data_IF_484725016566
#
_entry.id   IF_484725016566
#
_cell.length_a   1.000
_cell.length_b   1.000
_cell.length_c   1.000
_cell.angle_alpha   90.00
_cell.angle_beta   90.00
_cell.angle_gamma   90.00
#
_symmetry.space_group_name_H-M   'P 1'
#
loop_
_entity.id
_entity.type
_entity.pdbx_description
1 polymer ?
#
# COMPACT_ATOMS: atom_id res chain seq x y z
N UNK A 1 110.54 -61.76 52.47
CA UNK A 1 109.30 -61.83 51.32
C UNK A 1 108.49 -61.86 51.51
N UNK A 2 108.21 -59.86 51.61
CA UNK A 2 106.74 -59.91 52.27
C UNK A 2 106.01 -58.58 51.10
N UNK A 3 104.50 -59.30 51.32
CA UNK A 3 103.82 -59.44 49.95
C UNK A 3 102.66 -58.29 50.51
N UNK A 4 102.88 -56.83 50.03
CA UNK A 4 102.00 -55.68 50.54
C UNK A 4 100.38 -56.10 49.98
N UNK A 5 99.24 -56.15 50.67
CA UNK A 5 97.98 -56.24 49.92
C UNK A 5 97.55 -54.85 50.05
N UNK A 6 96.87 -54.45 48.89
CA UNK A 6 96.61 -53.12 48.58
C UNK A 6 94.66 -53.13 48.59
N UNK A 7 94.59 -52.56 49.76
CA UNK A 7 93.19 -52.47 50.08
C UNK A 7 92.28 -51.38 49.07
N UNK A 8 91.40 -51.35 48.16
CA UNK A 8 90.81 -50.37 47.41
C UNK A 8 90.16 -50.05 47.92
N UNK A 9 89.61 -48.80 48.26
CA UNK A 9 88.61 -47.90 48.77
C UNK A 9 87.72 -48.19 47.92
N UNK A 10 86.36 -48.68 47.98
CA UNK A 10 85.37 -48.31 47.29
C UNK A 10 84.44 -47.24 47.33
N UNK A 11 83.99 -46.28 46.79
CA UNK A 11 83.89 -44.49 47.17
C UNK A 11 82.59 -45.46 46.56
N UNK A 12 81.57 -45.09 47.99
CA UNK A 12 80.21 -45.32 47.74
C UNK A 12 79.68 -43.81 46.92
N UNK A 13 78.76 -44.29 46.01
CA UNK A 13 78.09 -43.70 45.35
C UNK A 13 76.78 -43.21 46.02
N UNK A 14 76.33 -42.30 46.82
CA UNK A 14 75.16 -41.55 46.73
C UNK A 14 74.48 -41.40 46.08
N UNK A 15 72.84 -42.48 46.24
CA UNK A 15 71.72 -41.79 45.31
C UNK A 15 71.45 -39.85 45.39
N UNK A 16 71.58 -39.68 44.43
CA UNK A 16 70.63 -38.23 43.80
C UNK A 16 69.44 -38.45 44.50
N UNK A 17 68.99 -38.10 45.72
CA UNK A 17 67.60 -37.48 45.78
C UNK A 17 66.92 -36.81 44.49
N UNK A 18 66.51 -37.44 44.34
CA UNK A 18 65.38 -37.19 43.13
C UNK A 18 64.00 -36.15 43.84
N UNK A 19 64.76 -34.69 43.95
CA UNK A 19 63.36 -33.65 44.27
C UNK A 19 62.09 -33.88 43.58
N UNK A 20 61.29 -34.60 44.61
CA UNK A 20 59.72 -34.85 44.11
C UNK A 20 58.89 -33.66 43.27
N UNK A 21 59.49 -32.97 42.31
CA UNK A 21 58.55 -32.27 41.75
C UNK A 21 56.69 -32.09 41.71
N UNK A 22 56.73 -33.15 42.46
CA UNK A 22 54.64 -33.29 42.49
C UNK A 22 54.17 -32.23 42.62
N UNK A 23 54.61 -31.23 43.37
CA UNK A 23 53.69 -30.29 43.72
C UNK A 23 53.71 -29.45 42.95
N UNK A 24 54.61 -28.74 42.20
CA UNK A 24 54.32 -27.81 40.89
C UNK A 24 53.31 -28.62 39.62
N UNK A 25 53.51 -29.65 39.28
CA UNK A 25 52.76 -30.53 38.47
C UNK A 25 51.22 -30.33 38.86
N UNK A 26 50.69 -30.36 40.51
CA UNK A 26 49.39 -30.27 40.46
C UNK A 26 48.88 -28.78 40.26
N UNK A 27 49.83 -28.31 40.59
CA UNK A 27 49.44 -26.35 40.55
C UNK A 27 49.35 -26.20 38.97
N UNK A 28 50.14 -26.72 38.02
CA UNK A 28 50.11 -26.78 36.70
C UNK A 28 49.05 -27.53 35.96
N UNK A 29 48.30 -28.14 36.81
CA UNK A 29 47.07 -29.08 35.77
C UNK A 29 45.93 -28.44 36.29
N UNK A 30 45.78 -27.42 37.72
CA UNK A 30 44.91 -27.05 38.22
C UNK A 30 44.58 -25.66 37.30
N UNK A 31 45.60 -24.97 37.29
CA UNK A 31 45.60 -24.11 36.36
C UNK A 31 45.26 -24.32 34.92
N UNK A 32 45.39 -25.35 34.21
CA UNK A 32 45.18 -26.19 33.15
C UNK A 32 43.49 -26.17 32.75
N UNK A 33 42.99 -27.00 34.05
CA UNK A 33 41.80 -27.65 34.14
C UNK A 33 40.90 -26.28 34.02
N UNK A 34 41.53 -25.30 34.99
CA UNK A 34 40.55 -23.66 35.20
C UNK A 34 40.36 -23.09 33.72
N UNK A 35 41.83 -23.47 32.65
CA UNK A 35 41.59 -22.63 31.48
C UNK A 35 40.49 -23.00 30.82
N UNK A 36 40.49 -24.83 30.48
CA UNK A 36 40.09 -25.51 30.04
C UNK A 36 38.47 -25.23 30.28
N UNK A 37 37.71 -25.32 31.43
CA UNK A 37 36.30 -25.04 31.84
C UNK A 37 36.21 -23.78 31.37
N UNK A 38 37.33 -22.31 31.58
CA UNK A 38 37.12 -21.20 31.17
C UNK A 38 36.25 -21.15 29.52
N UNK A 39 37.56 -21.65 28.73
CA UNK A 39 37.57 -22.00 27.11
C UNK A 39 36.32 -22.44 26.79
N UNK A 40 35.73 -23.79 27.16
CA UNK A 40 34.63 -24.65 27.31
C UNK A 40 33.27 -23.77 27.17
N UNK A 41 33.24 -22.74 28.45
CA UNK A 41 32.69 -22.02 29.19
C UNK A 41 32.29 -20.55 27.95
N UNK A 42 33.24 -20.64 27.68
CA UNK A 42 33.37 -19.41 26.10
C UNK A 42 32.48 -19.59 25.21
N UNK A 43 32.84 -20.96 24.87
CA UNK A 43 31.83 -21.78 23.68
C UNK A 43 30.65 -21.89 23.85
N UNK A 44 30.17 -22.35 25.21
CA UNK A 44 28.90 -22.47 25.36
C UNK A 44 28.12 -21.53 25.37
N UNK A 45 28.59 -20.20 26.35
CA UNK A 45 28.04 -18.65 26.24
C UNK A 45 27.80 -18.19 24.74
N UNK A 46 28.96 -17.91 24.37
CA UNK A 46 29.11 -17.86 22.94
C UNK A 46 28.02 -18.43 22.03
N UNK A 47 27.78 -19.31 22.05
CA UNK A 47 26.95 -20.38 20.91
C UNK A 47 25.23 -19.78 21.49
N UNK A 48 25.24 -19.94 22.62
CA UNK A 48 24.10 -19.44 23.38
C UNK A 48 23.38 -17.75 22.92
N UNK A 49 24.22 -16.94 22.94
CA UNK A 49 24.35 -15.37 22.72
C UNK A 49 24.07 -15.43 20.76
N UNK A 50 24.46 -16.53 20.18
CA UNK A 50 24.58 -16.74 19.06
C UNK A 50 23.04 -16.72 18.47
N UNK A 51 22.91 -18.02 18.95
CA UNK A 51 21.41 -18.69 18.56
C UNK A 51 20.47 -17.50 19.25
N UNK A 52 20.18 -16.64 20.72
CA UNK A 52 19.34 -15.69 21.01
C UNK A 52 19.34 -14.09 19.65
N UNK A 53 21.19 -13.99 19.43
CA UNK A 53 20.88 -13.22 18.40
C UNK A 53 20.21 -13.73 16.95
N UNK A 54 20.69 -14.49 16.62
CA UNK A 54 19.46 -15.51 15.45
C UNK A 54 17.64 -15.76 15.64
N UNK A 55 17.84 -15.71 16.92
CA UNK A 55 16.45 -15.54 17.50
C UNK A 55 15.78 -14.20 17.38
N UNK A 56 16.28 -12.70 17.74
CA UNK A 56 16.31 -11.90 17.32
C UNK A 56 15.84 -11.21 16.05
N UNK A 57 17.05 -11.62 14.82
CA UNK A 57 17.09 -11.38 13.55
C UNK A 57 15.83 -12.02 13.08
N UNK A 58 15.18 -12.87 13.33
CA UNK A 58 13.49 -13.50 12.83
C UNK A 58 13.05 -12.93 13.14
N UNK A 59 13.09 -12.56 15.15
CA UNK A 59 11.93 -11.04 15.50
C UNK A 59 11.82 -10.18 14.75
N UNK A 60 12.85 -9.24 14.33
CA UNK A 60 13.15 -8.79 13.93
C UNK A 60 12.52 -8.51 12.13
N UNK A 61 12.76 -9.41 11.69
CA UNK A 61 12.29 -9.41 10.24
C UNK A 61 11.13 -9.74 10.02
N UNK A 62 10.08 -10.59 11.07
CA UNK A 62 8.85 -10.80 10.87
C UNK A 62 8.06 -9.58 11.80
N UNK A 63 8.25 -8.88 12.69
CA UNK A 63 7.55 -7.93 13.09
C UNK A 63 7.86 -6.64 11.84
N UNK A 64 8.77 -6.12 11.39
CA UNK A 64 9.27 -5.19 10.02
C UNK A 64 8.77 -5.67 9.02
N UNK A 65 8.25 -6.94 8.41
CA UNK A 65 7.91 -7.17 7.36
C UNK A 65 6.05 -7.12 7.69
N UNK A 66 5.40 -7.32 8.92
CA UNK A 66 3.98 -7.43 9.54
C UNK A 66 3.89 -6.04 9.15
N UNK A 67 4.55 -4.51 10.17
CA UNK A 67 4.51 -3.48 10.10
C UNK A 67 4.70 -3.00 8.42
N UNK A 68 5.22 -3.04 7.72
CA UNK A 68 5.51 -2.92 6.18
C UNK A 68 4.38 -3.50 4.92
N UNK A 69 3.43 -4.23 6.01
CA UNK A 69 2.54 -5.29 5.24
C UNK A 69 1.06 -3.59 5.60
N UNK A 70 0.85 -3.75 6.76
CA UNK A 70 0.11 -2.61 7.17
C UNK A 70 0.12 -1.36 6.00
N UNK A 71 1.27 -0.61 5.82
CA UNK A 71 1.81 0.67 4.90
C UNK A 71 1.28 -0.19 3.52
N UNK A 72 1.71 -1.43 3.38
CA UNK A 72 0.87 -1.61 1.70
C UNK A 72 -0.09 -1.75 1.66
N UNK A 73 -1.19 -1.89 2.58
CA UNK A 73 -2.41 -1.77 2.88
C UNK A 73 -2.86 -0.25 3.48
N UNK A 74 -2.23 0.44 3.06
CA UNK A 74 -2.48 1.84 3.27
C UNK A 74 -3.18 2.33 4.44
N UNK A 75 -2.96 1.54 5.31
CA UNK A 75 -3.05 1.86 7.03
C UNK A 75 -2.11 2.85 7.59
N UNK A 76 -2.39 4.22 7.89
CA UNK A 76 -1.91 4.56 8.79
C UNK A 76 -1.73 4.94 9.94
N UNK A 77 -2.61 4.55 10.95
CA UNK A 77 -3.10 4.47 11.97
C UNK A 77 -1.51 4.15 12.74
N UNK A 78 -0.80 4.82 13.47
CA UNK A 78 0.05 4.52 14.21
C UNK A 78 -0.33 4.00 15.26
N UNK A 79 -0.90 3.10 16.45
CA UNK A 79 -1.14 2.35 17.16
C UNK A 79 -1.63 1.08 16.65
N UNK A 80 -2.20 1.16 15.68
CA UNK A 80 -2.68 0.24 14.48
C UNK A 80 -1.27 -1.17 14.30
N UNK A 81 -0.59 0.05 13.21
CA UNK A 81 0.84 -0.88 13.11
C UNK A 81 1.69 -1.37 14.22
N UNK A 82 1.73 -0.64 15.39
CA UNK A 82 2.50 -0.80 16.39
C UNK A 82 2.36 -1.99 17.10
N UNK A 83 0.89 -1.80 17.15
CA UNK A 83 0.11 -3.31 17.71
C UNK A 83 0.39 -4.68 17.35
N UNK A 84 0.05 -4.61 15.57
CA UNK A 84 1.01 -5.75 14.75
C UNK A 84 2.18 -6.05 14.39
N UNK A 85 3.48 -5.17 15.03
CA UNK A 85 4.74 -5.36 14.72
C UNK A 85 4.97 -6.05 16.61
N UNK A 86 4.50 -5.67 17.41
CA UNK A 86 4.46 -6.49 18.71
C UNK A 86 3.94 -7.81 18.96
N UNK A 87 2.63 -7.81 18.08
CA UNK A 87 2.37 -9.34 17.70
C UNK A 87 3.15 -10.12 17.54
N UNK A 88 3.94 -9.48 16.34
CA UNK A 88 4.81 -11.01 15.47
C UNK A 88 5.97 -10.75 16.37
N UNK A 89 6.50 -9.64 16.89
CA UNK A 89 7.47 -9.89 17.53
C UNK A 89 7.59 -10.92 18.91
N UNK A 90 6.50 -10.65 19.18
CA UNK A 90 6.07 -11.75 20.25
C UNK A 90 5.97 -13.33 19.67
N UNK A 91 5.07 -13.27 18.89
CA UNK A 91 5.32 -14.89 18.30
C UNK A 91 6.61 -15.53 17.98
N UNK A 92 7.64 -14.60 17.75
CA UNK A 92 9.10 -14.92 17.36
C UNK A 92 9.80 -14.52 18.77
N UNK A 93 9.08 -15.02 19.85
CA UNK A 93 9.84 -15.14 21.23
C UNK A 93 10.68 -13.98 21.91
N UNK A 94 9.81 -12.65 21.55
CA UNK A 94 10.47 -11.66 22.00
C UNK A 94 9.33 -11.15 23.21
N UNK A 95 9.87 -11.66 24.81
CA UNK A 95 9.20 -11.75 25.73
C UNK A 95 8.17 -10.38 26.32
N UNK A 96 8.91 -9.56 26.61
CA UNK A 96 8.26 -8.15 26.24
C UNK A 96 7.79 -7.25 25.26
N UNK A 97 7.40 -7.52 24.21
CA UNK A 97 7.28 -6.56 22.66
C UNK A 97 7.53 -5.17 23.18
N UNK A 98 6.40 -4.68 24.04
CA UNK A 98 5.82 -3.15 24.42
C UNK A 98 7.30 -2.76 25.21
N UNK A 99 8.59 -3.25 25.22
CA UNK A 99 9.49 -2.60 26.08
C UNK A 99 10.81 -2.82 25.04
N UNK A 100 10.74 -4.48 24.42
CA UNK A 100 12.41 -4.85 23.81
C UNK A 100 11.77 -4.67 22.56
N UNK A 101 11.53 -4.19 22.01
CA UNK A 101 10.49 -3.46 20.34
C UNK A 101 10.93 -2.28 20.22
N UNK A 102 11.71 -1.52 19.33
CA UNK A 102 12.15 -0.42 19.13
C UNK A 102 11.39 0.06 17.19
N UNK A 103 10.72 0.72 16.83
CA UNK A 103 10.14 0.73 15.73
C UNK A 103 10.41 1.93 15.31
N UNK A 104 10.22 2.14 14.23
CA UNK A 104 10.38 3.44 13.39
C UNK A 104 10.05 3.45 12.30
N UNK A 105 9.24 4.83 11.53
CA UNK A 105 9.29 4.78 9.76
C UNK A 105 10.18 5.22 9.25
N UNK A 106 10.66 4.75 7.74
CA UNK A 106 11.20 5.03 7.06
C UNK A 106 10.73 5.42 5.92
N UNK A 107 11.73 5.98 4.59
CA UNK A 107 11.18 6.86 3.48
C UNK A 107 12.38 5.44 2.83
N UNK A 108 11.85 5.55 1.31
CA UNK A 108 12.71 4.72 -0.01
C UNK A 108 14.08 4.73 0.61
N UNK A 109 14.55 5.18 1.28
CA UNK A 109 15.96 5.05 1.26
C UNK A 109 16.35 4.46 2.70
N UNK A 110 15.48 4.06 3.45
CA UNK A 110 15.67 2.89 4.23
C UNK A 110 16.08 4.51 6.13
N UNK A 111 15.77 6.13 5.32
CA UNK A 111 16.37 7.04 6.49
C UNK A 111 14.97 6.86 7.23
N UNK A 112 15.21 7.27 8.50
CA UNK A 112 14.06 7.35 9.74
C UNK A 112 13.41 8.54 9.31
N UNK A 113 11.96 8.88 9.55
CA UNK A 113 11.05 9.78 9.35
C UNK A 113 10.60 10.07 10.56
N UNK A 114 10.33 8.72 10.83
CA UNK A 114 9.09 9.23 13.02
C UNK A 114 9.63 7.96 13.26
N UNK A 115 9.02 8.00 14.58
CA UNK A 115 8.31 6.74 15.36
C UNK A 115 7.23 6.19 15.63
N UNK A 116 7.58 4.77 15.80
CA UNK A 116 6.37 3.91 16.11
C UNK A 116 5.71 3.66 17.21
N UNK A 117 4.59 4.29 17.84
CA UNK A 117 4.84 4.41 19.26
C UNK A 117 3.16 3.84 19.73
N UNK A 118 2.66 3.90 20.76
CA UNK A 118 1.36 2.82 21.08
C UNK A 118 0.18 4.41 21.38
N UNK A 119 0.82 5.32 21.10
CA UNK A 119 0.21 6.83 21.43
C UNK A 119 -0.20 6.71 19.83
N UNK A 120 -1.54 7.73 19.98
CA UNK A 120 -2.47 8.32 18.85
C UNK A 120 -1.98 9.18 17.46
N UNK A 121 -1.77 8.99 16.97
CA UNK A 121 -1.24 9.61 15.63
C UNK A 121 -0.94 9.39 14.17
N UNK A 122 -0.82 9.19 12.88
CA UNK A 122 -0.55 8.69 11.93
C UNK A 122 0.82 8.95 11.20
N UNK A 123 0.97 7.75 10.52
CA UNK A 123 2.39 7.59 9.58
C UNK A 123 2.81 8.82 8.87
N UNK A 124 4.15 9.39 8.84
CA UNK A 124 4.25 10.33 8.30
C UNK A 124 3.94 10.11 6.63
N UNK A 125 3.38 11.14 5.54
CA UNK A 125 2.88 10.77 4.05
C UNK A 125 4.08 10.09 3.40
N UNK A 126 5.55 10.74 4.04
CA UNK A 126 6.63 9.91 3.37
C UNK A 126 7.27 9.00 3.62
N UNK A 127 6.58 8.02 4.80
CA UNK A 127 6.87 6.71 5.09
C UNK A 127 6.56 5.57 3.88
N UNK A 128 6.91 4.70 4.18
CA UNK A 128 7.19 3.59 2.84
C UNK A 128 7.44 2.18 3.21
N UNK A 129 8.03 2.28 4.68
CA UNK A 129 9.17 1.55 5.24
C UNK A 129 8.56 1.78 6.34
N UNK A 130 8.95 0.36 7.69
CA UNK A 130 9.39 0.08 8.61
C UNK A 130 10.99 -0.54 9.36
N UNK A 131 11.35 0.05 10.16
CA UNK A 131 12.46 -0.47 10.97
C UNK A 131 11.86 -0.65 12.27
N UNK A 132 12.40 -2.06 12.60
CA UNK A 132 12.37 -2.55 13.73
C UNK A 132 13.55 -2.90 14.59
N UNK A 133 13.49 -2.82 15.81
CA UNK A 133 15.16 -3.41 16.38
C UNK A 133 14.20 -4.23 17.85
N UNK A 134 14.84 -5.37 17.75
CA UNK A 134 14.28 -6.22 18.67
C UNK A 134 15.92 -6.32 19.90
N UNK A 135 15.35 -6.90 21.18
CA UNK A 135 15.93 -7.06 22.15
C UNK A 135 15.85 -8.04 23.20
N UNK A 136 16.75 -8.55 23.55
CA UNK A 136 16.58 -9.78 24.69
C UNK A 136 17.47 -10.31 25.39
N UNK A 137 17.64 -10.17 26.52
CA UNK A 137 18.72 -10.46 27.94
C UNK A 137 18.85 -11.96 27.62
N UNK A 138 20.07 -12.43 27.22
CA UNK A 138 20.90 -13.72 27.07
C UNK A 138 21.26 -14.23 28.55
N UNK A 139 20.81 -14.55 28.88
CA UNK A 139 21.10 -15.64 30.40
C UNK A 139 22.74 -16.23 29.72
N UNK A 140 23.34 -16.28 30.84
CA UNK A 140 25.05 -16.45 30.54
C UNK A 140 25.33 -17.35 31.55
N UNK A 141 25.84 -18.64 31.18
CA UNK A 141 26.18 -19.79 32.25
C UNK A 141 27.71 -19.77 33.09
N UNK A 142 28.46 -19.28 32.44
CA UNK A 142 29.76 -19.52 32.64
C UNK A 142 30.54 -18.41 33.07
N UNK A 143 30.33 -16.86 32.22
CA UNK A 143 30.22 -15.60 32.28
C UNK A 143 30.28 -14.80 33.30
N UNK A 144 29.31 -14.98 34.32
CA UNK A 144 28.98 -14.40 35.79
C UNK A 144 30.44 -15.17 36.55
N UNK A 145 31.34 -16.64 36.26
CA UNK A 145 32.13 -16.87 37.55
C UNK A 145 33.43 -15.81 37.18
N UNK A 146 33.48 -15.39 36.22
CA UNK A 146 34.52 -13.94 35.66
C UNK A 146 34.13 -12.50 35.94
N UNK A 147 33.22 -12.38 36.34
CA UNK A 147 32.14 -11.09 36.81
C UNK A 147 31.71 -10.61 35.42
N UNK A 148 31.23 -11.28 34.67
CA UNK A 148 30.26 -10.84 33.57
C UNK A 148 28.77 -11.42 33.61
N UNK A 149 27.71 -10.52 33.74
CA UNK A 149 26.72 -10.44 34.03
C UNK A 149 25.71 -11.30 32.47
N UNK A 150 24.63 -11.06 32.17
CA UNK A 150 23.91 -11.26 31.18
C UNK A 150 24.30 -10.55 30.33
N UNK A 151 24.19 -10.78 28.91
CA UNK A 151 24.60 -10.14 27.88
C UNK A 151 23.17 -9.97 27.40
N UNK A 152 23.20 -9.24 26.27
CA UNK A 152 22.23 -8.69 25.42
C UNK A 152 22.06 -8.68 24.28
N UNK A 153 21.38 -9.86 23.56
CA UNK A 153 21.36 -9.98 22.39
C UNK A 153 20.14 -9.05 21.62
N UNK A 154 20.78 -8.32 20.41
CA UNK A 154 19.91 -7.51 19.76
C UNK A 154 19.93 -7.60 18.50
N UNK A 155 18.91 -7.48 17.67
CA UNK A 155 18.77 -7.34 16.26
C UNK A 155 18.11 -6.59 15.02
N UNK A 156 18.26 -6.07 14.29
CA UNK A 156 17.54 -5.49 13.50
C UNK A 156 17.25 -5.44 11.92
N UNK A 157 15.85 -4.94 11.87
CA UNK A 157 15.52 -5.09 10.18
C UNK A 157 14.34 -4.15 9.92
N UNK A 158 14.36 -3.59 8.52
CA UNK A 158 13.99 -2.90 7.53
C UNK A 158 13.17 -3.61 6.88
N UNK A 159 11.75 -2.93 6.73
CA UNK A 159 10.94 -3.71 5.39
C UNK A 159 10.50 -2.79 5.02
N UNK A 160 10.34 -2.31 3.35
CA UNK A 160 9.65 -1.14 2.44
C UNK A 160 8.20 -2.11 2.31
N UNK A 161 7.14 -1.29 2.53
CA UNK A 161 5.81 -2.03 2.35
C UNK A 161 5.31 -0.84 1.09
N UNK A 162 5.10 -1.31 -0.28
CA UNK A 162 4.79 -0.12 -1.36
C UNK A 162 2.97 -0.87 -1.51
N UNK A 163 2.38 -0.05 -1.52
CA UNK A 163 0.68 -0.36 -1.75
C UNK A 163 0.98 -0.64 -3.86
N UNK A 164 -0.24 -1.56 -3.80
CA UNK A 164 -0.25 -2.19 -5.06
C UNK A 164 -0.59 -0.78 -5.62
N UNK A 165 0.03 -0.35 -7.13
CA UNK A 165 -0.13 0.39 -7.82
C UNK A 165 -0.25 0.62 -8.75
N UNK A 166 -1.17 1.01 -9.78
CA UNK A 166 -2.13 0.91 -10.90
C UNK A 166 -3.40 0.06 -10.59
N UNK A 167 -3.91 -0.52 -12.39
CA UNK A 167 -4.90 -1.00 -11.89
C UNK A 167 -6.31 0.03 -12.12
N UNK A 168 -7.40 -0.32 -12.33
CA UNK A 168 -8.66 0.54 -12.36
C UNK A 168 -9.17 0.29 -10.98
N UNK A 169 -10.04 0.63 -10.79
CA UNK A 169 -11.18 1.00 -9.87
C UNK A 169 -11.94 -0.31 -9.35
N UNK A 170 -11.65 -1.22 -10.38
CA UNK A 170 -12.63 -2.36 -9.65
C UNK A 170 -13.99 -2.39 -10.12
N UNK A 171 -14.73 -0.89 -10.50
CA UNK A 171 -15.90 -0.73 -10.47
C UNK A 171 -16.32 -0.16 -11.61
N UNK A 172 -17.75 -0.34 -12.23
CA UNK A 172 -18.10 0.88 -13.64
C UNK A 172 -18.64 1.74 -12.66
N UNK A 173 -19.53 2.11 -11.21
CA UNK A 173 -19.25 2.96 -10.69
C UNK A 173 -19.33 3.21 -9.30
N UNK A 174 -19.05 3.92 -8.93
CA UNK A 174 -18.72 3.81 -7.34
C UNK A 174 -18.79 5.27 -6.75
N UNK A 175 -19.45 4.93 -5.50
CA UNK A 175 -20.12 6.53 -4.97
C UNK A 175 -19.50 6.34 -3.33
N UNK A 176 -18.96 8.04 -3.12
CA UNK A 176 -17.88 7.64 -1.98
C UNK A 176 -18.56 7.85 -0.67
N UNK A 177 -19.76 8.63 -0.94
CA UNK A 177 -20.49 9.67 0.14
C UNK A 177 -20.67 8.06 1.26
N UNK A 178 -20.17 8.85 2.21
CA UNK A 178 -20.79 7.59 3.60
C UNK A 178 -22.34 7.69 4.21
N UNK A 179 -23.31 7.61 4.15
CA UNK A 179 -24.35 7.65 5.11
C UNK A 179 -25.20 9.48 4.97
N UNK A 180 -25.23 9.42 3.78
CA UNK A 180 -26.06 10.83 3.12
C UNK A 180 -27.65 10.07 3.57
N UNK A 181 -28.34 10.76 4.95
CA UNK A 181 -29.35 10.63 5.20
C UNK A 181 -30.80 11.64 4.27
N UNK A 182 -31.23 10.85 3.44
CA UNK A 182 -32.17 11.33 2.44
C UNK A 182 -31.43 11.75 1.15
N UNK A 183 -30.04 11.41 0.84
CA UNK A 183 -29.37 11.43 -0.28
C UNK A 183 -29.26 10.94 -1.19
N UNK A 184 -29.67 10.23 -2.38
CA UNK A 184 -29.43 9.23 -3.00
C UNK A 184 -28.00 9.49 -3.59
N UNK A 185 -27.05 8.45 -2.97
CA UNK A 185 -25.84 8.89 -3.36
C UNK A 185 -25.35 7.88 -4.59
N UNK A 186 -25.82 6.87 -5.27
CA UNK A 186 -26.14 6.24 -6.71
C UNK A 186 -27.45 6.96 -6.78
N UNK A 187 -27.58 8.07 -8.09
CA UNK A 187 -28.79 8.11 -8.36
C UNK A 187 -28.84 7.60 -10.09
N UNK A 188 -30.05 6.41 -10.48
CA UNK A 188 -30.01 5.53 -11.80
C UNK A 188 -30.97 6.28 -12.56
N UNK A 189 -31.28 7.10 -12.78
CA UNK A 189 -32.44 7.77 -13.32
C UNK A 189 -32.73 7.31 -14.46
N UNK A 190 -31.38 6.97 -15.67
CA UNK A 190 -31.61 6.47 -16.72
C UNK A 190 -32.41 5.48 -16.87
N UNK A 191 -32.98 5.05 -18.47
CA UNK A 191 -33.58 4.16 -18.93
C UNK A 191 -32.54 3.34 -20.19
N UNK A 192 -32.76 2.17 -20.03
CA UNK A 192 -32.28 0.96 -20.86
C UNK A 192 -30.78 0.96 -21.16
N UNK A 193 -30.05 1.54 -19.52
CA UNK A 193 -28.54 1.31 -19.44
C UNK A 193 -28.37 -0.39 -19.55
N UNK A 194 -27.36 -0.71 -20.11
CA UNK A 194 -26.67 -1.52 -20.39
C UNK A 194 -24.89 -1.67 -19.18
N UNK A 195 -24.93 -1.77 -17.93
CA UNK A 195 -23.49 -2.16 -17.20
C UNK A 195 -23.12 -2.69 -17.23
N UNK A 196 -21.85 -3.40 -17.36
CA UNK A 196 -20.60 -4.54 -17.18
C UNK A 196 -20.01 -3.95 -16.42
N UNK A 197 -19.25 -4.74 -14.86
CA UNK A 197 -18.94 -4.78 -13.65
C UNK A 197 -19.71 -3.97 -12.65
N UNK A 198 -18.64 -4.43 -11.35
CA UNK A 198 -19.57 -3.86 -10.06
C UNK A 198 -19.90 -2.14 -10.33
N UNK A 199 -20.80 -2.06 -9.38
CA UNK A 199 -21.65 -0.45 -9.16
C UNK A 199 -21.71 -0.92 -7.50
N UNK A 200 -20.72 -0.04 -6.82
CA UNK A 200 -20.60 0.40 -5.21
C UNK A 200 -21.38 1.21 -5.00
N UNK A 201 -21.86 1.79 -3.89
CA UNK A 201 -22.43 2.65 -2.80
C UNK A 201 -21.81 2.49 -1.14
N UNK A 202 -20.84 3.58 -1.17
CA UNK A 202 -20.76 3.69 0.70
C UNK A 202 -22.01 4.05 1.08
N UNK A 203 -23.13 4.47 0.28
CA UNK A 203 -24.67 4.75 1.03
C UNK A 203 -26.03 3.60 0.48
N UNK A 204 -26.54 4.47 -0.40
CA UNK A 204 -27.48 3.74 -1.41
C UNK A 204 -27.68 3.88 -2.70
N UNK A 205 -28.47 3.03 -3.27
CA UNK A 205 -28.38 2.91 -4.80
C UNK A 205 -30.02 3.22 -4.79
N UNK A 206 -30.57 4.58 -5.87
CA UNK A 206 -31.96 4.15 -6.27
C UNK A 206 -32.01 4.21 -8.01
N UNK A 207 -32.86 3.20 -7.87
CA UNK A 207 -32.99 2.99 -9.80
C UNK A 207 -34.37 3.96 -9.67
N UNK A 208 -33.92 5.10 -10.99
CA UNK A 208 -35.07 5.52 -11.16
C UNK A 208 -36.00 5.37 -12.70
N UNK A 209 -35.18 4.76 -13.56
CA UNK A 209 -35.29 4.89 -15.16
C UNK A 209 -35.42 3.22 -15.14
N UNK A 210 -36.20 2.49 -16.04
CA UNK A 210 -36.32 1.26 -16.00
C UNK A 210 -35.62 0.43 -17.76
N UNK A 211 -35.87 -0.44 -17.44
CA UNK A 211 -35.25 -1.37 -18.60
C UNK A 211 -34.14 -1.83 -19.11
N UNK A 212 -33.04 -1.11 -17.32
CA UNK A 212 -31.37 -1.21 -17.06
C UNK A 212 -31.14 -2.93 -17.06
N UNK A 213 -29.91 -3.34 -17.54
CA UNK A 213 -29.39 -3.97 -17.34
C UNK A 213 -27.66 -4.13 -16.60
N UNK A 214 -27.59 -4.96 -15.76
CA UNK A 214 -26.34 -5.08 -14.43
C UNK A 214 -26.31 -6.24 -14.88
N UNK A 215 -24.65 -6.43 -15.77
CA UNK A 215 -24.07 -7.51 -15.56
C UNK A 215 -23.00 -7.55 -14.95
N UNK A 216 -23.17 -7.64 -13.27
CA UNK A 216 -22.60 -7.47 -12.68
C UNK A 216 -22.68 -7.18 -11.22
N UNK A 217 -22.39 -6.67 -10.05
CA UNK A 217 -22.89 -7.23 -8.51
C UNK A 217 -23.24 -5.27 -8.47
N UNK A 218 -24.80 -5.49 -8.05
CA UNK A 218 -24.70 -4.01 -7.25
C UNK A 218 -24.40 -4.33 -5.82
N UNK A 219 -23.89 -3.28 -4.99
CA UNK A 219 -23.39 -2.97 -3.21
C UNK A 219 -23.61 -2.01 -2.64
N UNK A 220 -24.47 -2.11 -1.99
CA UNK A 220 -24.52 -0.88 -1.29
C UNK A 220 -24.22 -1.46 0.25
N UNK A 221 -24.20 -0.43 1.35
CA UNK A 221 -23.92 -0.34 2.77
C UNK A 221 -25.75 -0.49 3.55
N UNK A 222 -26.37 0.02 3.16
CA UNK A 222 -28.03 0.49 3.53
C UNK A 222 -28.21 -1.48 3.67
N UNK A 223 -28.12 -1.92 2.88
CA UNK A 223 -28.77 -3.36 2.88
C UNK A 223 -29.99 -3.32 2.08
N UNK A 224 -30.60 -1.54 1.90
CA UNK A 224 -31.93 -2.02 1.23
C UNK A 224 -32.10 -1.44 0.01
N UNK A 225 -32.34 -2.93 -0.47
CA UNK A 225 -32.47 -3.36 -2.08
C UNK A 225 -32.99 -1.84 -2.67
N UNK A 226 -32.44 -1.65 -4.20
CA UNK A 226 -33.13 -0.37 -4.65
C UNK A 226 -34.76 -0.72 -4.53
N UNK A 227 -35.76 0.68 -4.48
CA UNK A 227 -36.87 0.57 -4.49
C UNK A 227 -37.21 0.41 -5.66
N UNK A 228 -38.08 -0.98 -6.26
CA UNK A 228 -38.51 -1.18 -7.33
C UNK A 228 -37.63 -2.04 -7.99
N UNK A 229 -36.58 -2.51 -7.80
CA UNK A 229 -35.64 -2.96 -8.26
C UNK A 229 -35.92 -4.39 -9.70
N UNK A 230 -37.23 -4.88 -9.01
CA UNK A 230 -37.51 -5.61 -10.32
C UNK A 230 -38.23 -4.94 -11.82
N UNK A 231 -39.02 -4.26 -11.65
CA UNK A 231 -39.42 -3.54 -12.48
C UNK A 231 -38.76 -2.08 -12.80
N UNK A 232 -37.04 -1.80 -12.85
CA UNK A 232 -36.49 -1.30 -13.05
C UNK A 232 -35.06 -1.78 -14.07
N UNK A 233 -35.22 -2.89 -13.16
CA UNK A 233 -33.11 -3.56 -13.96
C UNK A 233 -33.85 -5.01 -13.74
N UNK A 234 -32.89 -5.47 -14.57
CA UNK A 234 -32.13 -6.87 -15.07
C UNK A 234 -30.97 -7.47 -14.40
N UNK A 235 -30.93 -8.03 -13.02
CA UNK A 235 -29.50 -8.20 -13.18
C UNK A 235 -28.90 -9.62 -13.09
N UNK A 236 -27.59 -9.38 -13.58
CA UNK A 236 -26.65 -10.79 -14.05
C UNK A 236 -25.54 -10.55 -13.09
N UNK A 237 -25.37 -11.90 -12.23
CA UNK A 237 -26.05 -13.01 -11.92
C UNK A 237 -27.38 -12.30 -11.47
N UNK A 238 -28.49 -13.09 -11.18
CA UNK A 238 -29.69 -12.61 -10.31
C UNK A 238 -29.43 -12.88 -9.07
N UNK A 239 -29.48 -14.64 -8.30
CA UNK A 239 -28.34 -14.66 -7.08
C UNK A 239 -27.93 -14.07 -6.72
N UNK A 240 -28.14 -13.36 -5.14
CA UNK A 240 -27.83 -12.63 -4.39
C UNK A 240 -26.97 -11.28 -4.51
N UNK A 241 -28.11 -11.01 -5.56
CA UNK A 241 -27.68 -9.44 -5.95
C UNK A 241 -29.01 -8.80 -5.84
N UNK A 242 -28.95 -7.51 -5.07
CA UNK A 242 -27.67 -7.12 -4.80
C UNK A 242 -27.47 -7.36 -3.59
N UNK A 243 -25.90 -7.01 -2.80
CA UNK A 243 -25.00 -7.37 -2.00
C UNK A 243 -25.30 -6.47 -0.82
N UNK A 244 -25.44 -6.54 0.21
CA UNK A 244 -25.14 -5.75 1.21
C UNK A 244 -23.43 -5.65 1.19
N UNK A 245 -23.10 -4.47 1.47
CA UNK A 245 -21.59 -4.44 1.61
C UNK A 245 -21.21 -3.32 2.95
N UNK A 246 -19.64 -3.00 3.60
CA UNK A 246 -19.39 -2.17 4.11
C UNK A 246 -18.95 -1.09 3.34
N UNK A 247 -18.40 0.28 3.80
CA UNK A 247 -17.97 1.46 3.31
C UNK A 247 -17.07 0.99 3.21
N UNK A 248 -16.33 1.62 1.81
CA UNK A 248 -14.63 1.44 1.18
C UNK A 248 -14.64 2.36 0.91
N UNK A 249 -13.00 2.47 1.30
CA UNK A 249 -12.32 3.51 1.03
C UNK A 249 -11.81 3.98 -0.73
N UNK A 250 -12.10 4.95 -1.04
CA UNK A 250 -11.54 5.35 -2.24
C UNK A 250 -11.17 4.87 -3.31
N UNK A 251 -11.57 4.09 -4.61
CA UNK A 251 -10.59 3.20 -5.21
C UNK A 251 -9.99 3.96 -6.00
N UNK A 252 -9.61 5.10 -5.89
CA UNK A 252 -9.28 5.94 -7.34
C UNK A 252 -7.46 6.49 -6.62
N UNK A 253 -7.98 7.03 -5.42
CA UNK A 253 -7.38 7.98 -4.11
C UNK A 253 -6.06 8.72 -4.80
N UNK A 254 -6.78 9.31 -6.10
CA UNK A 254 -5.62 10.07 -6.99
C UNK A 254 -6.14 11.96 -6.21
N UNK A 255 -4.84 12.68 -6.21
CA UNK A 255 -4.69 14.12 -5.90
C UNK A 255 -4.79 14.80 -6.93
N UNK A 256 -4.93 16.31 -7.10
CA UNK A 256 -4.02 17.35 -8.02
C UNK A 256 -2.51 17.19 -7.69
N UNK A 257 -2.33 17.06 -6.95
CA UNK A 257 -0.58 16.69 -6.84
C UNK A 257 -0.09 15.59 -7.49
N UNK A 258 -0.78 14.70 -7.59
CA UNK A 258 -0.47 13.51 -8.97
C UNK A 258 0.19 13.94 -10.28
N UNK A 259 -1.04 15.46 -10.62
CA UNK A 259 -1.20 15.56 -11.97
C UNK A 259 -0.72 16.62 -12.31
N UNK A 260 -0.21 17.28 -10.98
CA UNK A 260 0.23 19.21 -11.60
C UNK A 260 2.04 19.17 -11.60
N UNK A 261 2.33 19.62 -12.70
CA UNK A 261 3.67 19.41 -13.09
C UNK A 261 4.47 20.91 -13.16
N UNK A 262 3.49 21.95 -12.61
CA UNK A 262 3.91 23.67 -12.63
C UNK A 262 3.04 24.19 -13.36
N UNK A 263 3.58 25.59 -13.81
CA UNK A 263 3.23 26.57 -14.41
C UNK A 263 3.53 26.55 -16.06
N UNK A 264 4.20 26.31 -16.05
CA UNK A 264 4.97 26.33 -17.59
C UNK A 264 4.49 24.65 -18.36
N UNK A 265 3.82 25.19 -19.36
CA UNK A 265 3.36 23.72 -20.45
C UNK A 265 4.64 23.14 -20.97
N UNK A 266 4.64 21.79 -21.48
CA UNK A 266 5.60 20.95 -22.38
C UNK A 266 4.98 20.41 -23.47
N UNK A 267 4.97 19.91 -24.08
CA UNK A 267 4.64 18.93 -25.12
C UNK A 267 3.31 17.97 -24.79
N UNK A 268 3.41 17.46 -23.96
CA UNK A 268 2.79 16.54 -22.94
C UNK A 268 1.86 16.86 -21.81
N UNK A 269 2.01 18.32 -21.65
CA UNK A 269 1.68 18.58 -19.62
C UNK A 269 1.05 19.99 -20.78
N UNK A 270 -0.04 20.38 -20.50
CA UNK A 270 -0.57 21.79 -20.53
C UNK A 270 -1.15 22.83 -19.31
N UNK A 271 -0.72 23.38 -18.88
CA UNK A 271 -1.34 24.24 -17.92
C UNK A 271 -1.51 25.39 -18.62
N UNK A 272 -2.89 25.47 -17.83
CA UNK A 272 -3.92 26.52 -18.18
C UNK A 272 -4.98 27.02 -17.01
N UNK A 273 -4.12 28.29 -16.57
CA UNK A 273 -5.01 29.25 -15.49
C UNK A 273 -6.22 29.80 -15.81
N UNK A 274 -7.19 29.88 -15.07
CA UNK A 274 -8.45 30.35 -14.85
C UNK A 274 -9.67 29.36 -15.84
N UNK A 275 -10.97 29.73 -16.29
CA UNK A 275 -12.03 28.78 -16.35
C UNK A 275 -11.54 29.01 -18.22
N UNK A 276 -12.17 27.16 -18.78
CA UNK A 276 -11.63 27.64 -19.92
C UNK A 276 -12.58 26.58 -20.69
N UNK A 277 -12.75 26.46 -21.99
CA UNK A 277 -13.63 26.38 -23.13
C UNK A 277 -11.72 25.82 -23.72
N UNK A 278 -12.30 23.98 -23.71
CA UNK A 278 -11.07 24.00 -24.50
C UNK A 278 -11.06 23.17 -26.00
N UNK A 279 -12.37 23.75 -26.63
CA UNK A 279 -12.39 23.52 -28.03
C UNK A 279 -11.59 24.19 -28.90
N UNK A 280 -10.23 25.67 -28.26
CA UNK A 280 -9.91 26.07 -28.81
C UNK A 280 -8.48 25.35 -29.01
N UNK A 281 -8.71 24.73 -28.22
CA UNK A 281 -7.14 23.40 -28.39
C UNK A 281 -7.23 22.16 -29.08
N UNK A 282 -8.03 21.99 -30.15
CA UNK A 282 -8.56 21.32 -30.59
C UNK A 282 -7.91 21.27 -31.73
N UNK A 283 -6.77 20.67 -32.53
CA UNK A 283 -6.38 21.23 -33.99
C UNK A 283 -6.84 19.61 -35.21
N UNK A 284 -7.81 20.03 -35.74
CA UNK A 284 -8.55 18.85 -36.63
C UNK A 284 -9.41 18.08 -36.19
N UNK A 285 -10.03 18.63 -35.10
CA UNK A 285 -10.53 18.08 -33.85
C UNK A 285 -10.12 16.90 -33.66
N UNK A 286 -9.07 16.90 -32.85
CA UNK A 286 -8.03 16.12 -32.11
C UNK A 286 -7.16 17.01 -31.23
N UNK A 287 -7.22 16.39 -29.77
CA UNK A 287 -6.36 17.09 -29.25
C UNK A 287 -4.60 16.18 -29.32
N UNK A 288 -3.77 17.24 -28.85
CA UNK A 288 -2.91 17.24 -28.38
C UNK A 288 -2.79 15.95 -27.38
N UNK A 289 -1.61 14.85 -27.62
CA UNK A 289 -1.17 13.62 -26.19
C UNK A 289 -1.15 14.95 -25.13
N UNK A 290 -1.76 14.49 -24.28
CA UNK A 290 -0.86 14.61 -22.75
C UNK A 290 -1.85 15.10 -21.44
N UNK A 291 -1.59 15.60 -20.63
CA UNK A 291 -2.36 16.04 -19.57
C UNK A 291 -2.42 17.92 -19.90
N UNK A 292 -4.30 17.82 -19.70
CA UNK A 292 -4.94 19.23 -19.82
C UNK A 292 -5.04 19.41 -18.00
N UNK A 293 -4.29 20.24 -17.95
CA UNK A 293 -4.14 21.01 -15.99
C UNK A 293 -4.57 22.15 -15.94
N UNK A 294 -6.03 22.08 -15.38
CA UNK A 294 -6.57 23.88 -15.48
C UNK A 294 -6.82 23.80 -14.39
N UNK A 295 -6.54 25.00 -13.88
CA UNK A 295 -6.44 25.75 -12.54
C UNK A 295 -8.09 26.67 -12.58
N UNK A 296 -9.34 26.00 -12.59
CA UNK A 296 -10.00 26.61 -12.61
C UNK A 296 -11.14 25.50 -13.33
N UNK A 297 -12.58 25.53 -13.90
CA UNK A 297 -13.20 24.99 -14.78
C UNK A 297 -12.94 24.72 -15.98
N UNK A 298 -13.12 23.04 -16.21
CA UNK A 298 -13.39 22.86 -17.77
C UNK A 298 -14.46 22.60 -18.70
N UNK A 299 -15.01 23.71 -20.01
CA UNK A 299 -15.85 23.29 -20.26
C UNK A 299 -15.37 22.61 -22.01
N UNK A 300 -15.83 21.50 -22.25
CA UNK A 300 -16.01 21.38 -23.91
C UNK A 300 -17.71 21.62 -24.38
N UNK A 301 -17.70 22.58 -24.94
CA UNK A 301 -19.16 22.59 -25.28
C UNK A 301 -19.55 21.99 -27.03
N UNK A 302 -20.66 21.52 -26.92
CA UNK A 302 -21.41 21.39 -27.66
C UNK A 302 -21.21 21.52 -29.52
N UNK A 303 -20.50 22.81 -30.08
CA UNK A 303 -20.16 22.94 -30.90
C UNK A 303 -18.80 22.87 -31.44
N UNK A 304 -18.03 22.09 -30.47
CA UNK A 304 -16.93 21.60 -30.65
C UNK A 304 -16.62 20.13 -31.99
N UNK A 305 -16.37 20.16 -32.97
CA UNK A 305 -15.83 19.33 -33.91
C UNK A 305 -15.16 18.52 -33.96
N UNK A 306 -15.67 17.69 -33.73
CA UNK A 306 -14.36 16.22 -33.50
C UNK A 306 -14.60 15.28 -33.92
N UNK A 307 -13.15 14.59 -34.29
CA UNK A 307 -12.99 13.76 -34.93
C UNK A 307 -13.41 12.24 -34.88
N UNK A 308 -14.76 12.09 -35.45
CA UNK A 308 -15.26 10.69 -34.93
C UNK A 308 -14.18 9.63 -35.51
N UNK A 309 -13.02 9.66 -36.06
CA UNK A 309 -12.05 8.46 -36.34
C UNK A 309 -10.67 8.76 -36.17
N UNK A 310 -10.40 9.71 -35.50
CA UNK A 310 -8.95 9.66 -34.48
C UNK A 310 -9.57 10.34 -32.99
N UNK A 311 -8.90 9.76 -32.45
CA UNK A 311 -8.88 9.52 -30.68
C UNK A 311 -8.07 10.43 -30.57
N UNK A 312 -8.32 11.15 -29.54
CA UNK A 312 -7.37 11.83 -28.38
C UNK A 312 -7.15 11.02 -27.20
N UNK A 313 -5.67 11.39 -26.97
CA UNK A 313 -5.22 10.60 -25.86
C UNK A 313 -4.65 11.68 -24.96
N UNK A 314 -5.58 11.74 -23.27
CA UNK A 314 -5.61 12.94 -23.03
C UNK A 314 -6.28 12.72 -21.44
N UNK A 315 -5.66 13.29 -20.97
CA UNK A 315 -6.30 13.27 -19.33
C UNK A 315 -6.82 14.91 -19.32
N UNK A 316 -7.91 15.07 -18.68
CA UNK A 316 -8.20 16.45 -18.41
C UNK A 316 -8.33 16.42 -16.67
N UNK A 317 -7.74 17.80 -15.99
CA UNK A 317 -7.45 18.00 -14.60
C UNK A 317 -8.01 19.36 -14.34
N UNK A 318 -9.12 19.58 -13.62
CA UNK A 318 -9.37 20.83 -13.33
C UNK A 318 -9.52 21.12 -11.94
N UNK A 319 -9.24 21.92 -11.22
CA UNK A 319 -9.34 22.36 -9.79
C UNK A 319 -10.86 22.48 -9.50
N UNK A 320 -11.77 23.28 -10.89
CA UNK A 320 -12.76 22.73 -10.71
C UNK A 320 -13.70 21.83 -11.35
N UNK A 321 -15.14 22.07 -12.04
CA UNK A 321 -15.84 21.53 -12.76
C UNK A 321 -15.35 21.22 -13.93
N UNK A 322 -15.65 19.52 -14.57
CA UNK A 322 -15.19 19.49 -15.82
C UNK A 322 -16.74 19.36 -16.67
N UNK A 323 -17.57 20.07 -17.51
CA UNK A 323 -18.57 19.81 -18.22
C UNK A 323 -18.35 19.81 -19.63
N UNK A 324 -18.21 18.34 -19.95
CA UNK A 324 -18.26 18.01 -21.47
C UNK A 324 -19.52 17.81 -22.10
N UNK A 325 -20.01 18.73 -23.24
CA UNK A 325 -21.20 18.36 -23.71
C UNK A 325 -20.84 18.67 -25.56
N UNK A 326 -20.45 17.38 -26.07
CA UNK A 326 -19.49 17.77 -27.30
C UNK A 326 -20.51 16.04 -27.60
N UNK A 327 -21.00 16.15 -28.83
CA UNK A 327 -20.99 14.83 -29.26
C UNK A 327 -19.85 14.52 -30.56
N UNK A 328 -19.72 13.34 -30.71
CA UNK A 328 -18.40 12.29 -31.06
C UNK A 328 -17.50 12.46 -30.15
N UNK A 329 -17.18 12.54 -29.05
CA UNK A 329 -16.72 12.31 -28.39
C UNK A 329 -15.31 11.02 -28.85
N UNK A 330 -14.08 11.27 -28.50
CA UNK A 330 -13.14 10.22 -29.00
C UNK A 330 -12.10 9.99 -28.06
N UNK A 331 -12.35 9.52 -26.93
CA UNK A 331 -10.83 9.51 -25.30
C UNK A 331 -10.45 8.64 -25.38
N UNK A 332 -8.97 8.29 -25.15
CA UNK A 332 -8.64 7.60 -24.62
C UNK A 332 -7.76 8.44 -23.27
N UNK A 333 -8.00 7.53 -22.10
CA UNK A 333 -6.80 8.48 -20.85
C UNK A 333 -5.02 8.14 -21.34
N UNK A 334 -4.68 9.19 -21.48
CA UNK A 334 -3.37 9.45 -21.58
C UNK A 334 -2.51 9.01 -19.82
N UNK A 335 -2.57 9.13 -19.07
CA UNK A 335 -2.23 8.82 -17.40
C UNK A 335 -2.88 7.89 -16.92
N UNK A 336 -2.53 7.03 -16.25
CA UNK A 336 -3.01 6.28 -15.15
C UNK A 336 -4.62 5.96 -15.24
N UNK A 337 -4.90 5.58 -16.92
CA UNK A 337 -6.16 5.80 -16.96
C UNK A 337 -6.99 6.72 -16.67
N UNK A 338 -6.89 7.96 -16.11
CA UNK A 338 -7.59 9.04 -15.61
C UNK A 338 -7.91 9.89 -17.04
N UNK A 339 -9.49 9.68 -17.24
CA UNK A 339 -9.82 10.81 -18.62
C UNK A 339 -10.22 11.98 -17.60
N UNK A 340 -11.08 12.00 -16.97
CA UNK A 340 -11.59 13.20 -15.93
C UNK A 340 -11.27 13.17 -14.61
N UNK A 341 -10.20 14.00 -14.29
CA UNK A 341 -10.51 14.60 -13.25
C UNK A 341 -10.95 16.18 -12.38
N UNK A 342 -11.67 15.98 -11.18
CA UNK A 342 -12.28 17.35 -10.92
C UNK A 342 -12.35 17.16 -9.57
N UNK A 343 -11.49 18.50 -8.91
CA UNK A 343 -10.99 18.66 -7.76
C UNK A 343 -12.43 19.60 -7.17
N UNK A 344 -13.51 19.76 -7.75
CA UNK A 344 -14.64 20.60 -7.17
C UNK A 344 -14.90 20.44 -5.70
N UNK A 345 -14.97 20.99 -4.90
CA UNK A 345 -15.72 20.67 -3.68
C UNK A 345 -17.20 20.57 -2.96
N UNK A 346 -18.35 20.58 -4.15
CA UNK A 346 -19.54 20.44 -4.50
C UNK A 346 -20.43 20.79 -5.56
N UNK A 347 -21.16 19.96 -5.49
CA UNK A 347 -22.27 20.27 -6.74
C UNK A 347 -21.54 18.93 -7.58
N UNK A 348 -21.91 19.62 -9.31
CA UNK A 348 -21.63 18.60 -10.39
C UNK A 348 -19.74 19.00 -10.04
N UNK A 349 -19.25 17.96 -10.58
CA UNK A 349 -17.65 17.85 -10.54
C UNK A 349 -17.52 17.16 -11.88
N UNK A 350 -17.45 16.73 -12.49
CA UNK A 350 -17.90 15.86 -13.43
C UNK A 350 -19.05 15.75 -14.49
N UNK A 351 -19.27 16.69 -15.29
CA UNK A 351 -20.82 16.57 -16.27
C UNK A 351 -20.67 16.02 -17.74
N UNK A 352 -20.73 14.67 -17.73
CA UNK A 352 -20.32 14.23 -19.45
C UNK A 352 -22.02 14.12 -19.88
N UNK A 353 -22.21 15.12 -20.92
CA UNK A 353 -23.40 15.00 -21.96
C UNK A 353 -23.14 15.15 -23.53
N UNK A 354 -23.67 14.03 -23.89
CA UNK A 354 -23.31 14.34 -25.99
C UNK A 354 -23.69 12.80 -26.14
N UNK A 355 -24.07 12.85 -27.33
CA UNK A 355 -24.77 11.62 -28.10
C UNK A 355 -23.44 10.92 -29.20
N UNK A 356 -23.66 9.77 -29.11
CA UNK A 356 -22.03 9.25 -30.03
C UNK A 356 -21.12 9.27 -29.47
N UNK A 357 -20.45 9.39 -28.28
CA UNK A 357 -19.61 9.63 -27.46
C UNK A 357 -18.79 8.03 -27.36
N UNK A 358 -17.35 8.47 -27.31
CA UNK A 358 -16.62 7.05 -27.64
C UNK A 358 -15.39 7.31 -26.67
N UNK A 359 -15.87 6.93 -25.23
CA UNK A 359 -14.47 8.17 -24.40
C UNK A 359 -14.75 6.44 -23.29
N UNK A 360 -13.04 6.33 -22.91
CA UNK A 360 -12.23 5.30 -22.42
C UNK A 360 -11.80 6.34 -21.35
N UNK A 361 -11.81 5.39 -19.99
CA UNK A 361 -11.05 5.75 -18.37
C UNK A 361 -11.90 5.93 -17.59
N UNK A 362 -11.53 6.57 -16.59
CA UNK A 362 -12.27 7.33 -15.08
C UNK A 362 -12.46 8.37 -15.30
N UNK A 363 -13.99 8.91 -14.50
CA UNK A 363 -14.18 10.37 -14.37
C UNK A 363 -14.39 10.02 -13.38
N UNK A 364 -13.47 10.58 -12.47
CA UNK A 364 -13.24 11.50 -10.87
C UNK A 364 -13.71 12.57 -10.56
N UNK A 365 -14.41 12.20 -9.34
CA UNK A 365 -14.84 13.45 -8.37
C UNK A 365 -15.20 13.33 -6.71
N UNK A 366 -13.80 13.32 -6.05
CA UNK A 366 -14.11 12.88 -4.57
C UNK A 366 -14.67 13.64 -4.07
N UNK A 367 -14.95 14.34 -4.52
CA UNK A 367 -15.75 16.00 -3.46
C UNK A 367 -16.90 16.25 -4.11
N UNK A 368 -17.53 15.37 -5.15
CA UNK A 368 -18.41 16.26 -6.13
C UNK A 368 -19.10 15.28 -6.58
N UNK A 369 -20.43 15.56 -7.56
CA UNK A 369 -21.27 14.70 -8.31
C UNK A 369 -20.40 14.49 -9.47
N UNK A 370 -20.34 12.68 -9.67
CA UNK A 370 -20.29 12.55 -11.81
C UNK A 370 -21.72 12.63 -12.13
N UNK A 371 -21.49 13.36 -12.97
CA UNK A 371 -22.87 12.89 -13.68
C UNK A 371 -23.03 12.62 -15.41
N UNK A 372 -23.98 11.27 -15.72
CA UNK A 372 -23.41 10.96 -16.77
C UNK A 372 -25.32 11.37 -17.54
N UNK A 373 -24.97 11.87 -18.59
CA UNK A 373 -26.28 12.48 -18.88
C UNK A 373 -26.49 12.31 -20.90
N UNK A 374 -27.27 11.99 -21.58
CA UNK A 374 -27.42 12.04 -22.61
C UNK A 374 -28.48 10.78 -23.48
N UNK A 375 -28.48 11.11 -24.63
CA UNK A 375 -29.58 9.65 -24.83
C UNK A 375 -28.82 8.97 -26.25
N UNK A 376 -29.03 7.90 -26.40
CA UNK A 376 -28.95 7.07 -27.57
C UNK A 376 -27.14 6.91 -27.82
N UNK A 377 -26.56 5.72 -27.82
CA UNK A 377 -25.33 5.41 -28.80
C UNK A 377 -24.11 6.16 -28.24
N UNK A 378 -23.89 5.70 -26.80
CA UNK A 378 -22.46 5.48 -26.34
C UNK A 378 -21.96 4.19 -26.88
N UNK A 379 -20.92 4.27 -28.09
CA UNK A 379 -20.21 2.76 -28.72
C UNK A 379 -19.38 2.41 -27.48
N UNK A 380 -20.44 1.56 -26.41
CA UNK A 380 -19.46 0.92 -25.68
C UNK A 380 -18.19 1.50 -25.03
N UNK A 381 -18.62 2.46 -23.83
CA UNK A 381 -17.51 3.00 -23.72
C UNK A 381 -16.75 1.68 -22.42
N UNK A 382 -15.89 1.95 -22.40
CA UNK A 382 -14.52 1.52 -21.52
C UNK A 382 -14.38 2.22 -20.40
N UNK A 383 -15.12 2.50 -18.67
CA UNK A 383 -14.66 3.39 -18.48
C UNK A 383 -15.21 2.95 -17.26
N UNK A 384 -14.94 4.17 -15.84
CA UNK A 384 -15.79 4.00 -14.62
C UNK A 384 -15.51 5.85 -13.90
N UNK A 385 -16.88 5.83 -13.73
CA UNK A 385 -17.66 6.80 -12.83
C UNK A 385 -17.22 6.55 -10.87
N UNK A 386 -16.70 7.39 -10.91
CA UNK A 386 -16.36 7.53 -9.05
C UNK A 386 -16.26 9.13 -8.64
N UNK A 387 -17.17 9.04 -7.95
CA UNK A 387 -17.47 10.45 -7.51
C UNK A 387 -18.20 10.27 -5.91
N UNK A 388 -17.94 11.29 -5.06
CA UNK A 388 -18.71 11.98 -4.04
C UNK A 388 -20.13 11.27 -3.77
N UNK A 389 -20.78 11.17 -5.24
CA UNK A 389 -21.87 10.89 -5.86
C UNK A 389 -22.09 11.21 -7.02
N UNK A 390 -23.06 9.65 -7.68
CA UNK A 390 -23.05 9.04 -9.35
C UNK A 390 -24.29 9.59 -9.38
N UNK A 391 -24.54 10.37 -10.48
CA UNK A 391 -25.84 10.04 -11.15
C UNK A 391 -25.87 9.78 -12.45
N UNK A 392 -27.11 9.11 -12.88
CA UNK A 392 -26.76 8.99 -14.65
C UNK A 392 -28.79 9.60 -14.94
N UNK A 393 -29.00 9.96 -16.17
CA UNK A 393 -29.88 10.50 -16.80
C UNK A 393 -29.80 9.99 -18.30
N UNK A 394 -30.81 10.00 -18.86
CA UNK A 394 -30.96 9.86 -20.02
C UNK A 394 -31.63 8.51 -20.78
N UNK A 395 -31.19 7.95 -21.80
CA UNK A 395 -31.81 6.91 -22.66
C UNK A 395 -30.64 5.64 -23.03
N UNK A 396 -30.59 4.78 -22.78
CA UNK A 396 -29.74 3.51 -24.11
C UNK A 396 -28.55 3.55 -24.04
N UNK A 397 -27.85 3.87 -22.46
CA UNK A 397 -26.19 4.04 -22.97
C UNK A 397 -25.56 2.64 -21.92
N UNK A 398 -24.47 2.40 -22.26
CA UNK A 398 -23.19 1.27 -22.34
C UNK A 398 -22.14 2.05 -21.24
N UNK A 399 -22.45 1.32 -20.58
CA UNK A 399 -20.75 1.59 -19.32
C UNK A 399 -20.58 -0.12 -18.97
N UNK A 400 -19.22 0.01 -19.73
CA UNK A 400 -18.25 -1.31 -19.45
C UNK A 400 -16.80 -1.06 -18.39
N UNK A 401 -17.34 -1.68 -17.58
CA UNK A 401 -15.86 -1.62 -17.10
C UNK A 401 -14.55 -2.32 -17.20
N UNK A 402 -13.41 -2.16 -17.89
CA UNK A 402 -12.63 -2.79 -18.25
C UNK A 402 -11.21 -2.46 -17.59
N UNK A 403 -10.34 -3.16 -16.99
CA UNK A 403 -9.13 -3.82 -16.36
C UNK A 403 -8.25 -3.16 -17.54
N UNK A 404 -8.24 -3.45 -18.45
CA UNK A 404 -7.32 -3.27 -19.94
C UNK A 404 -6.44 -1.89 -20.04
N UNK A 405 -8.03 -1.01 -19.53
CA UNK A 405 -7.21 0.41 -20.12
C UNK A 405 -6.73 1.45 -18.36
N UNK A 406 -6.40 0.37 -17.46
CA UNK A 406 -5.46 0.96 -16.45
C UNK A 406 -4.12 -0.02 -16.40
N UNK A 407 -3.31 1.02 -15.92
CA UNK A 407 -1.85 0.31 -15.84
C UNK A 407 -2.17 -0.97 -14.96
N UNK A 408 -1.52 -1.98 -15.48
CA UNK A 408 -1.15 -3.41 -14.85
C UNK A 408 -1.03 -3.50 -13.15
N UNK A 409 -2.56 -3.92 -12.77
CA UNK A 409 -1.91 -3.48 -11.60
C UNK A 409 -0.25 -4.73 -10.60
N UNK A 410 1.04 -3.79 -10.27
CA UNK A 410 1.97 -4.14 -9.51
C UNK A 410 1.38 -4.62 -8.44
N UNK A 411 1.71 -5.79 -7.93
CA UNK A 411 1.05 -6.30 -6.67
C UNK A 411 2.09 -5.53 -4.96
N UNK A 412 1.27 -5.17 -4.16
CA UNK A 412 1.77 -4.93 -3.08
C UNK A 412 2.84 -5.15 -3.17
N UNK A 413 4.09 -4.42 -2.49
CA UNK A 413 5.44 -5.32 -2.74
C UNK A 413 5.79 -5.18 -1.75
N UNK A 414 6.26 -6.35 -0.63
CA UNK A 414 6.90 -6.12 0.67
C UNK A 414 8.32 -6.73 0.60
N UNK A 415 9.68 -5.71 0.42
CA UNK A 415 10.74 -6.17 0.66
C UNK A 415 11.45 -5.78 2.32
N UNK A 416 12.25 -7.06 2.51
CA UNK A 416 12.99 -6.67 3.46
C UNK A 416 14.62 -5.88 3.05
N UNK A 417 14.90 -5.33 3.87
CA UNK A 417 16.24 -4.42 3.83
C UNK A 417 17.39 -4.33 5.12
N UNK A 418 18.27 -4.34 5.17
CA UNK A 418 19.65 -4.73 6.23
C UNK A 418 19.73 -2.97 6.57
#
# INVERSE_FOLDING_TARGET
>A
MTRRVRTSCRRAVRPRATESNGGQGLVLLTLFLVTMIALVGLGVDGGSLYLHRRTMQNAADAAAFAGARLLSLSTRDTPTIRSEIETYAGKNYVTNPASDVTAYYTDDSGAQVGAITSAAGTAPATATGVKVITRRQAPTFFLPIIGFGDLKASASAGAHGRPATGGGPGYAAFALAPNLVGGNVIDWNGSGYNVSGTVHSNSDIKLGGGGNTFNGILQDVTGTSPTNLASKATLNPSANNPVQSTVLPDPVNKTLADYYQGTTSTATYHYINGNTNLSTYLTNGVFQPGVYYVNGKISLSSGATMSATQSSSVTFVATGQISVSSNNMNFQPYKDGMLFFSNASSGDGVVIQGNYGNWNGVAYAPHANVKLTGSNNVKDPHASLVGWTVQTTGAGQTLIYDDSLFPQPTAAEITLYE
#
